data_IF_349687605171
#
_entry.id   IF_349687605171
#
_cell.length_a   1.000
_cell.length_b   1.000
_cell.length_c   1.000
_cell.angle_alpha   90.00
_cell.angle_beta   90.00
_cell.angle_gamma   90.00
#
_symmetry.space_group_name_H-M   'P 1'
#
loop_
_entity.id
_entity.type
_entity.pdbx_description
1 polymer ?
#
# COMPACT_ATOMS: atom_id res chain seq x y z
N UNK A 1 -2.69 35.86 -18.94
CA UNK A 1 -3.71 35.30 -17.74
C UNK A 1 -2.88 34.53 -17.21
N UNK A 2 -2.67 34.71 -15.69
CA UNK A 2 -2.09 33.83 -14.61
C UNK A 2 -2.77 32.67 -13.98
N UNK A 3 -3.17 31.94 -14.32
CA UNK A 3 -3.48 30.67 -13.19
C UNK A 3 -2.46 30.16 -11.67
N UNK A 4 -2.72 30.62 -10.93
CA UNK A 4 -2.02 29.99 -10.11
C UNK A 4 -3.29 28.23 -9.42
N UNK A 5 -1.58 27.11 -9.78
CA UNK A 5 -2.51 26.07 -8.88
C UNK A 5 -1.84 26.32 -7.30
N UNK A 6 -2.50 25.85 -6.46
CA UNK A 6 -2.76 25.92 -4.98
C UNK A 6 -2.72 24.22 -5.01
N UNK A 7 -1.97 23.54 -4.83
CA UNK A 7 -2.06 21.85 -4.13
C UNK A 7 -2.30 22.17 -2.49
N UNK A 8 -3.36 21.74 -1.95
CA UNK A 8 -3.72 21.90 -0.23
C UNK A 8 -3.59 20.53 -0.43
N UNK A 9 -2.25 20.54 0.38
CA UNK A 9 -1.68 19.04 1.15
C UNK A 9 -2.72 18.96 2.29
N UNK A 10 -4.05 18.31 2.47
CA UNK A 10 -4.70 17.77 3.49
C UNK A 10 -3.17 16.75 4.09
N UNK A 11 -2.68 17.35 5.20
CA UNK A 11 -1.57 16.62 5.85
C UNK A 11 -2.43 15.84 7.25
N UNK A 12 -3.37 14.52 6.96
CA UNK A 12 -3.74 13.71 7.44
C UNK A 12 -2.73 13.48 8.31
N UNK A 13 -2.65 13.54 10.01
CA UNK A 13 -1.77 13.12 11.15
C UNK A 13 -2.14 11.67 11.04
N UNK A 14 -0.95 11.17 10.59
CA UNK A 14 -0.67 9.89 10.94
C UNK A 14 0.01 9.82 11.99
N UNK A 15 -1.12 9.05 13.58
CA UNK A 15 -0.10 8.51 14.60
C UNK A 15 0.39 7.41 14.07
N UNK A 16 1.30 7.45 14.28
CA UNK A 16 2.63 6.54 14.38
C UNK A 16 2.59 5.91 15.86
N UNK A 17 1.91 5.21 15.59
CA UNK A 17 1.21 3.97 16.98
C UNK A 17 3.13 2.97 16.92
N UNK A 18 3.53 3.21 17.78
CA UNK A 18 5.12 2.75 17.39
C UNK A 18 4.27 0.85 18.34
N UNK A 19 3.77 0.00 17.65
CA UNK A 19 3.41 -1.18 18.13
C UNK A 19 5.45 -1.51 18.49
N UNK A 20 5.59 -1.33 19.67
CA UNK A 20 6.83 -2.13 20.30
C UNK A 20 6.20 -3.55 20.33
N UNK A 21 6.86 -4.73 19.11
CA UNK A 21 6.67 -5.74 19.45
C UNK A 21 7.22 -6.60 20.92
N UNK A 22 6.62 -7.22 21.32
CA UNK A 22 6.06 -7.56 22.40
C UNK A 22 6.74 -9.04 22.19
N UNK A 23 8.12 -8.95 23.07
CA UNK A 23 8.64 -10.25 22.96
C UNK A 23 8.35 -11.55 23.98
N UNK A 24 7.99 -12.24 23.14
CA UNK A 24 7.37 -13.65 24.20
C UNK A 24 8.11 -13.87 25.15
N UNK A 25 7.72 -13.48 26.39
CA UNK A 25 7.48 -12.87 27.70
C UNK A 25 7.63 -14.50 28.63
N UNK A 26 9.18 -15.04 29.09
CA UNK A 26 8.70 -16.28 29.79
C UNK A 26 8.23 -16.81 30.75
N UNK A 27 7.10 -17.29 30.40
CA UNK A 27 5.97 -17.55 31.30
C UNK A 27 4.66 -18.00 30.24
N UNK A 28 4.55 -17.36 29.04
CA UNK A 28 3.11 -17.50 28.58
C UNK A 28 3.01 -19.10 28.28
N UNK A 29 1.82 -19.18 28.22
CA UNK A 29 1.56 -20.75 28.19
C UNK A 29 1.80 -21.40 26.42
N UNK A 30 2.55 -22.71 26.50
CA UNK A 30 2.75 -23.31 25.42
C UNK A 30 0.97 -23.96 24.80
N UNK A 31 1.27 -23.86 23.54
CA UNK A 31 0.53 -24.59 22.97
C UNK A 31 1.03 -26.54 22.94
N UNK A 32 0.67 -27.24 23.72
CA UNK A 32 0.72 -28.70 23.72
C UNK A 32 1.36 -29.04 24.41
N UNK A 33 2.29 -30.18 23.93
CA UNK A 33 2.44 -31.24 24.40
C UNK A 33 4.26 -30.60 25.98
N UNK A 34 4.27 -31.41 27.01
CA UNK A 34 5.27 -30.50 27.63
C UNK A 34 6.67 -30.83 26.80
N UNK A 35 6.92 -32.09 26.05
CA UNK A 35 8.32 -32.21 25.48
C UNK A 35 8.21 -31.40 23.90
N UNK A 36 7.26 -30.75 23.40
CA UNK A 36 7.56 -29.79 22.36
C UNK A 36 6.29 -29.17 22.11
N UNK A 37 6.73 -27.79 22.17
CA UNK A 37 5.78 -26.87 22.27
C UNK A 37 6.20 -25.09 21.84
N UNK A 38 5.10 -24.92 21.17
CA UNK A 38 5.15 -23.41 20.46
C UNK A 38 4.70 -22.09 21.81
N UNK A 39 5.47 -21.30 22.28
CA UNK A 39 4.69 -20.38 23.34
C UNK A 39 4.75 -19.03 22.80
N UNK A 40 3.60 -18.55 23.03
CA UNK A 40 3.67 -16.90 22.93
C UNK A 40 3.11 -16.92 21.10
N UNK A 41 3.08 -17.68 20.60
CA UNK A 41 2.62 -16.98 19.34
C UNK A 41 1.01 -16.57 18.93
N UNK A 42 1.01 -15.36 19.20
CA UNK A 42 -0.25 -14.56 18.59
C UNK A 42 -0.91 -14.26 17.35
N UNK A 43 -2.13 -14.48 16.96
CA UNK A 43 -2.78 -14.11 15.88
C UNK A 43 -3.96 -12.93 16.31
N UNK A 44 -4.36 -12.05 15.20
CA UNK A 44 -3.19 -12.38 13.55
C UNK A 44 -1.91 -11.65 14.21
N UNK A 45 -1.17 -11.11 13.58
CA UNK A 45 -0.07 -10.92 12.95
C UNK A 45 -0.47 -9.87 11.96
N UNK A 46 -0.26 -8.95 12.22
CA UNK A 46 -0.67 -7.69 11.47
C UNK A 46 0.74 -6.29 10.78
N UNK A 47 0.42 -6.67 9.62
CA UNK A 47 2.40 -5.40 9.12
C UNK A 47 1.37 -4.43 8.18
N UNK A 48 1.97 -3.38 7.92
CA UNK A 48 1.75 -2.24 7.47
C UNK A 48 2.46 -1.93 5.91
N UNK A 49 2.15 -2.38 4.75
CA UNK A 49 3.08 -1.72 3.61
C UNK A 49 3.37 -0.80 3.30
N UNK A 50 4.76 -0.16 3.27
CA UNK A 50 5.51 0.51 3.35
C UNK A 50 6.52 0.89 1.96
N UNK A 51 5.78 1.68 1.22
CA UNK A 51 6.93 1.65 -0.09
C UNK A 51 8.22 1.78 -0.06
N UNK A 52 8.71 2.28 1.24
CA UNK A 52 10.11 2.70 1.40
C UNK A 52 10.68 1.33 2.39
N UNK A 53 10.13 0.44 2.95
CA UNK A 53 10.72 -0.99 3.49
C UNK A 53 9.97 -2.37 2.63
N UNK A 54 10.52 -3.05 1.86
CA UNK A 54 9.50 -3.94 1.55
C UNK A 54 9.74 -5.55 2.57
N UNK A 55 10.74 -5.19 3.73
CA UNK A 55 10.70 -6.12 4.57
C UNK A 55 9.01 -6.14 5.52
N UNK A 56 8.18 -6.76 5.30
CA UNK A 56 7.03 -6.84 6.04
C UNK A 56 7.35 -6.56 7.54
N UNK A 57 8.19 -7.74 8.22
CA UNK A 57 8.04 -7.52 9.57
C UNK A 57 8.32 -8.95 10.13
N UNK A 58 8.60 -9.34 11.83
CA UNK A 58 9.00 -10.51 11.77
C UNK A 58 7.79 -10.76 12.94
N UNK A 59 7.69 -12.21 13.16
CA UNK A 59 6.61 -13.07 14.18
C UNK A 59 7.43 -13.69 15.48
N UNK A 60 7.60 -12.99 16.48
CA UNK A 60 8.01 -13.63 17.27
C UNK A 60 7.05 -14.31 18.38
N UNK A 61 7.87 -15.46 18.57
CA UNK A 61 7.48 -16.97 19.53
C UNK A 61 8.62 -17.08 20.05
N UNK A 62 8.16 -18.06 20.70
CA UNK A 62 9.29 -19.20 21.47
C UNK A 62 9.13 -20.93 21.44
N UNK A 63 9.98 -21.56 21.09
CA UNK A 63 10.19 -23.17 20.59
C UNK A 63 10.93 -23.63 21.84
N UNK A 64 10.12 -24.81 22.33
CA UNK A 64 10.49 -25.85 23.40
C UNK A 64 10.72 -26.95 22.70
N UNK A 65 11.97 -27.83 23.00
CA UNK A 65 11.87 -29.17 22.10
C UNK A 65 13.14 -29.98 23.02
N UNK A 66 12.48 -30.86 23.52
CA UNK A 66 13.63 -31.65 24.52
C UNK A 66 13.23 -33.36 24.62
N UNK A 67 13.23 -33.90 25.12
CA UNK A 67 12.88 -35.16 25.10
C UNK A 67 13.32 -35.23 27.16
N UNK A 68 12.91 -36.64 27.53
CA UNK A 68 13.12 -37.15 28.96
C UNK A 68 13.23 -38.51 28.86
N UNK A 69 14.40 -39.05 29.46
CA UNK A 69 14.78 -40.05 29.93
C UNK A 69 15.37 -40.71 31.19
N UNK A 70 14.06 -41.05 31.92
CA UNK A 70 14.01 -41.00 33.23
C UNK A 70 14.13 -39.75 34.01
N UNK A 71 15.08 -39.21 34.85
CA UNK A 71 15.61 -37.97 35.74
C UNK A 71 16.41 -36.66 34.49
N UNK A 72 16.33 -37.53 33.33
CA UNK A 72 17.53 -36.65 32.46
C UNK A 72 16.77 -36.05 31.54
N UNK A 73 16.79 -34.22 31.16
CA UNK A 73 15.88 -34.26 30.10
C UNK A 73 17.59 -33.33 29.42
N UNK A 74 17.14 -33.72 28.00
CA UNK A 74 18.11 -33.43 26.91
C UNK A 74 16.84 -32.99 25.63
N UNK A 75 17.54 -31.71 24.91
CA UNK A 75 17.51 -31.50 23.66
C UNK A 75 17.61 -32.08 22.72
N UNK A 76 16.36 -31.95 21.91
CA UNK A 76 15.95 -32.56 20.90
C UNK A 76 15.85 -32.00 19.56
N UNK A 77 16.69 -32.10 18.60
CA UNK A 77 16.32 -31.06 17.61
C UNK A 77 14.72 -31.37 16.57
N UNK A 78 14.38 -29.94 16.06
CA UNK A 78 13.25 -30.20 15.30
C UNK A 78 13.29 -29.50 14.10
N UNK A 79 12.10 -29.90 13.12
CA UNK A 79 11.80 -29.31 12.02
C UNK A 79 10.75 -28.66 12.27
N UNK A 80 10.05 -27.59 11.13
CA UNK A 80 9.44 -26.69 11.25
C UNK A 80 8.60 -27.03 9.66
N UNK A 81 7.47 -27.03 9.93
CA UNK A 81 6.15 -26.61 8.26
C UNK A 81 5.58 -26.24 8.15
N UNK A 82 5.46 -25.05 7.67
CA UNK A 82 4.09 -24.32 7.25
C UNK A 82 3.30 -24.92 5.90
N UNK A 83 1.80 -24.94 6.45
CA UNK A 83 0.96 -25.23 5.51
C UNK A 83 0.04 -24.20 5.02
N UNK A 84 -0.56 -23.97 3.84
CA UNK A 84 -1.50 -23.00 3.45
C UNK A 84 -1.57 -22.38 2.35
N UNK A 85 -2.23 -21.29 1.73
CA UNK A 85 -2.13 -21.12 0.04
C UNK A 85 -0.67 -20.64 -0.30
N UNK A 86 -0.63 -21.22 -1.40
CA UNK A 86 0.77 -20.91 -2.59
C UNK A 86 0.88 -20.98 -3.40
N UNK A 87 1.85 -20.63 -4.04
CA UNK A 87 2.30 -20.36 -5.71
C UNK A 87 3.56 -20.97 -5.98
N UNK A 88 3.82 -21.91 -6.18
CA UNK A 88 5.42 -22.47 -5.87
C UNK A 88 6.07 -22.65 -4.76
N UNK A 89 7.11 -21.41 -4.84
CA UNK A 89 8.03 -21.55 -3.28
C UNK A 89 7.21 -20.19 -2.23
N UNK A 90 6.33 -19.65 -2.68
CA UNK A 90 5.53 -18.10 -2.08
C UNK A 90 4.82 -19.05 -1.29
N UNK A 91 4.12 -18.20 -0.38
CA UNK A 91 2.83 -18.21 -0.12
C UNK A 91 1.95 -17.32 -0.43
N UNK A 92 0.73 -17.13 0.00
CA UNK A 92 0.24 -16.52 -0.82
C UNK A 92 -1.34 -15.70 0.38
N UNK A 93 -1.38 -14.23 0.47
CA UNK A 93 -1.94 -13.68 1.48
C UNK A 93 -3.13 -12.81 0.31
N UNK A 94 -4.42 -13.29 0.86
CA UNK A 94 -5.49 -12.66 -0.18
C UNK A 94 -6.34 -11.42 0.22
N UNK A 95 -7.19 -10.82 -0.61
CA UNK A 95 -7.94 -9.92 -0.43
C UNK A 95 -9.14 -9.83 -1.55
N UNK A 96 -10.07 -9.18 -1.41
CA UNK A 96 -10.70 -9.09 -2.48
C UNK A 96 -10.20 -8.25 -4.41
N UNK A 97 -9.39 -7.46 -4.10
CA UNK A 97 -8.74 -6.44 -4.88
C UNK A 97 -7.43 -7.68 -4.88
N UNK A 98 -7.32 -8.87 -4.99
CA UNK A 98 -5.82 -9.73 -5.38
C UNK A 98 -5.14 -10.58 -4.47
N UNK A 99 -3.84 -11.17 -4.70
CA UNK A 99 -3.33 -11.70 -4.15
C UNK A 99 -1.87 -10.77 -3.71
N UNK A 100 -1.31 -10.97 -2.76
CA UNK A 100 0.13 -10.38 -2.23
C UNK A 100 0.80 -12.13 -2.15
N UNK A 101 2.15 -12.12 -2.64
CA UNK A 101 2.89 -13.57 -2.36
C UNK A 101 4.17 -12.98 -1.70
N UNK A 102 3.93 -13.81 -0.66
CA UNK A 102 5.24 -13.45 0.87
C UNK A 102 6.20 -15.16 0.59
N UNK A 103 7.67 -14.61 1.15
CA UNK A 103 8.15 -15.55 1.98
C UNK A 103 8.48 -15.36 3.34
N UNK A 104 8.48 -16.58 3.55
CA UNK A 104 9.22 -16.47 5.17
C UNK A 104 10.37 -17.39 5.59
N UNK A 105 10.81 -16.88 6.24
CA UNK A 105 12.48 -17.40 6.96
C UNK A 105 12.29 -17.47 8.62
N UNK A 106 12.36 -19.05 9.13
CA UNK A 106 12.27 -19.18 10.72
C UNK A 106 13.94 -18.83 11.08
N UNK A 107 14.16 -18.12 11.89
CA UNK A 107 15.52 -17.97 12.40
C UNK A 107 15.10 -18.30 14.12
N UNK A 108 16.09 -19.66 14.58
CA UNK A 108 16.42 -19.90 15.88
C UNK A 108 16.98 -18.94 17.06
N UNK A 109 16.99 -19.18 17.98
CA UNK A 109 17.84 -18.68 19.39
C UNK A 109 19.18 -18.64 19.19
N UNK A 110 19.71 -19.47 18.28
CA UNK A 110 21.15 -19.43 17.66
C UNK A 110 21.75 -18.44 17.02
N UNK A 111 20.53 -18.11 15.68
CA UNK A 111 20.81 -17.00 14.49
C UNK A 111 20.32 -18.33 13.26
N UNK A 112 20.50 -19.39 13.24
CA UNK A 112 20.25 -20.34 12.20
C UNK A 112 19.19 -19.84 11.42
N UNK A 113 18.86 -20.09 10.23
CA UNK A 113 18.12 -19.46 9.56
C UNK A 113 17.50 -20.65 8.48
N UNK A 114 16.30 -20.48 7.43
CA UNK A 114 16.21 -21.73 7.01
C UNK A 114 14.59 -20.91 6.46
N UNK A 115 14.83 -21.07 4.94
CA UNK A 115 13.68 -20.70 4.31
C UNK A 115 12.44 -21.52 4.42
N UNK A 116 11.32 -21.02 4.65
CA UNK A 116 10.03 -22.00 4.72
C UNK A 116 9.45 -21.64 3.41
N UNK A 117 9.48 -22.87 2.94
CA UNK A 117 9.12 -23.38 1.28
C UNK A 117 7.35 -24.00 1.88
N UNK A 118 6.44 -23.72 1.15
CA UNK A 118 5.14 -24.58 1.53
C UNK A 118 5.24 -26.46 1.70
N UNK A 119 4.35 -26.60 2.39
CA UNK A 119 4.28 -28.12 3.01
C UNK A 119 5.80 -28.81 2.75
N UNK A 120 6.64 -28.27 3.06
CA UNK A 120 8.13 -28.69 3.09
C UNK A 120 8.55 -28.29 4.43
N UNK A 121 9.18 -29.63 5.05
CA UNK A 121 10.03 -29.30 6.27
C UNK A 121 11.05 -28.74 6.43
N UNK A 122 12.01 -27.25 7.01
CA UNK A 122 13.22 -26.89 7.07
C UNK A 122 14.21 -27.67 7.53
N UNK A 123 15.48 -27.24 7.72
CA UNK A 123 16.09 -27.59 7.97
C UNK A 123 16.01 -27.64 9.75
N UNK A 124 16.70 -28.71 9.87
CA UNK A 124 16.71 -29.34 11.47
C UNK A 124 16.98 -28.06 12.26
N UNK A 125 16.84 -27.62 13.47
CA UNK A 125 17.19 -26.73 14.23
C UNK A 125 17.46 -27.30 15.88
N UNK A 126 18.54 -26.50 16.64
CA UNK A 126 18.78 -27.31 18.21
C UNK A 126 17.49 -27.14 18.72
N UNK A 127 17.13 -27.51 19.36
CA UNK A 127 15.81 -27.87 20.70
C UNK A 127 16.97 -27.32 22.12
N UNK A 128 15.73 -27.00 22.80
CA UNK A 128 16.06 -26.90 23.93
C UNK A 128 15.08 -27.42 24.99
N UNK A 129 15.36 -27.67 26.60
CA UNK A 129 14.53 -27.29 27.19
C UNK A 129 13.61 -26.44 27.78
N UNK A 130 14.29 -25.79 27.95
CA UNK A 130 13.38 -24.27 27.63
C UNK A 130 12.42 -23.71 26.46
N UNK A 131 11.70 -22.76 26.58
CA UNK A 131 11.15 -22.14 25.44
C UNK A 131 12.26 -20.84 24.88
N UNK A 132 12.87 -21.30 24.21
CA UNK A 132 13.58 -20.37 23.12
C UNK A 132 12.92 -19.52 22.48
N UNK A 133 13.53 -17.59 22.34
CA UNK A 133 13.04 -16.83 21.60
C UNK A 133 13.53 -17.48 20.05
N UNK A 134 12.17 -17.60 19.08
CA UNK A 134 12.72 -17.70 17.72
C UNK A 134 11.32 -16.47 17.26
N UNK A 135 11.93 -16.67 15.46
CA UNK A 135 10.93 -15.52 14.79
C UNK A 135 10.53 -15.81 12.89
N UNK A 136 9.68 -15.75 12.46
CA UNK A 136 9.66 -15.43 11.19
C UNK A 136 9.43 -14.62 10.60
N UNK A 137 10.70 -13.90 9.70
CA UNK A 137 10.64 -13.49 9.19
C UNK A 137 10.07 -13.64 8.06
N UNK A 138 8.82 -12.49 7.22
CA UNK A 138 8.05 -12.17 6.27
C UNK A 138 8.43 -11.21 5.58
N UNK A 139 8.46 -11.83 4.15
CA UNK A 139 9.04 -10.65 3.13
C UNK A 139 7.68 -10.81 2.14
N UNK A 140 7.69 -9.12 1.51
CA UNK A 140 7.18 -9.29 -0.09
C UNK A 140 7.60 -9.37 -0.69
N UNK A 141 7.38 -10.87 -1.44
CA UNK A 141 8.27 -11.19 -2.95
C UNK A 141 6.89 -10.23 -4.07
N UNK A 142 5.52 -9.99 -3.96
CA UNK A 142 4.79 -9.30 -4.94
C UNK A 142 5.40 -7.74 -4.83
N UNK A 143 5.82 -7.26 -5.96
CA UNK A 143 5.69 -5.61 -5.74
C UNK A 143 4.58 -5.08 -5.63
N UNK A 144 4.77 -4.44 -4.42
CA UNK A 144 4.01 -3.76 -3.33
C UNK A 144 3.29 -2.36 -4.23
N UNK A 145 4.02 -1.81 -4.59
CA UNK A 145 3.52 -0.66 -5.74
C UNK A 145 1.95 -0.85 -6.54
N UNK A 146 2.17 -2.29 -6.57
CA UNK A 146 0.79 -3.16 -7.47
C UNK A 146 0.15 -3.38 -6.23
N UNK A 147 -0.02 -3.71 -5.62
CA UNK A 147 -0.88 -3.92 -4.66
C UNK A 147 -1.94 -2.71 -3.93
N UNK A 148 -3.19 -3.25 -4.82
CA UNK A 148 -4.15 -2.04 -4.49
C UNK A 148 -4.63 -2.06 -2.99
N UNK A 149 -5.02 -0.96 -2.75
CA UNK A 149 -5.69 -0.31 -0.85
C UNK A 149 -6.64 -1.80 -0.38
N UNK A 150 -6.17 -2.48 0.54
CA UNK A 150 -6.98 -3.79 0.91
C UNK A 150 -6.18 -4.00 2.48
N UNK A 151 -6.70 -5.20 2.96
CA UNK A 151 -5.91 -6.03 4.10
C UNK A 151 -6.18 -7.50 3.50
N UNK A 152 -5.25 -7.81 3.05
CA UNK A 152 -4.76 -8.69 2.06
C UNK A 152 -4.20 -9.95 3.93
N UNK A 153 -5.33 -10.82 3.49
CA UNK A 153 -4.95 -12.02 4.99
C UNK A 153 -5.07 -13.67 4.12
N UNK A 154 -3.84 -14.61 4.91
CA UNK A 154 -3.22 -15.47 5.03
C UNK A 154 -3.33 -16.39 6.07
N UNK A 155 -3.80 -17.54 6.33
CA UNK A 155 -4.08 -18.36 7.24
C UNK A 155 -3.28 -19.61 6.66
N UNK A 156 -2.21 -19.99 7.74
CA UNK A 156 -1.36 -20.92 7.81
C UNK A 156 -1.33 -22.24 8.94
N UNK A 157 -1.14 -22.80 8.51
CA UNK A 157 -1.03 -24.54 9.88
C UNK A 157 0.58 -24.02 9.94
N UNK A 158 1.00 -23.88 11.48
CA UNK A 158 2.51 -24.33 11.78
C UNK A 158 2.67 -25.39 12.13
N UNK A 159 3.86 -26.56 11.96
CA UNK A 159 4.36 -27.93 12.16
C UNK A 159 5.25 -27.91 12.87
N UNK A 160 5.50 -28.44 13.70
CA UNK A 160 6.71 -28.62 14.35
C UNK A 160 7.03 -30.47 14.51
N UNK A 161 8.65 -30.98 13.63
CA UNK A 161 8.40 -32.13 14.18
C UNK A 161 9.95 -32.88 14.57
N UNK A 162 9.97 -33.28 15.73
CA UNK A 162 11.58 -33.65 16.18
C UNK A 162 11.95 -34.75 15.39
N UNK A 163 13.35 -34.94 15.43
CA UNK A 163 14.09 -35.26 14.70
C UNK A 163 15.26 -35.97 15.31
N UNK A 164 15.58 -37.44 15.21
CA UNK A 164 16.86 -38.10 15.30
C UNK A 164 16.42 -38.83 17.25
N UNK A 165 15.39 -38.81 17.65
CA UNK A 165 14.90 -39.45 18.81
C UNK A 165 13.79 -41.00 18.45
N UNK A 166 14.30 -41.62 20.01
CA UNK A 166 13.68 -43.35 19.83
C UNK A 166 11.75 -42.98 19.94
N UNK A 167 11.39 -41.66 20.35
CA UNK A 167 10.09 -41.14 20.80
C UNK A 167 9.99 -39.67 20.47
N UNK A 168 10.12 -39.56 19.39
CA UNK A 168 9.69 -37.96 18.58
C UNK A 168 8.49 -37.67 18.48
N UNK A 169 8.21 -36.44 19.28
CA UNK A 169 7.40 -35.73 19.28
C UNK A 169 6.62 -35.08 17.75
N UNK A 170 5.50 -35.08 17.40
CA UNK A 170 5.01 -33.69 16.41
C UNK A 170 3.93 -32.97 16.80
N UNK A 171 3.89 -31.88 16.50
CA UNK A 171 2.67 -30.97 16.80
C UNK A 171 2.67 -30.43 15.44
N UNK A 172 0.84 -30.65 15.56
CA UNK A 172 0.53 -30.01 13.74
C UNK A 172 -0.97 -29.10 14.14
N UNK A 173 -1.01 -28.26 13.51
CA UNK A 173 -2.39 -27.56 13.06
C UNK A 173 -2.42 -26.14 13.99
N UNK A 174 -0.97 -25.55 14.38
CA UNK A 174 -0.84 -24.19 14.95
C UNK A 174 -1.17 -23.10 14.26
N UNK A 175 -2.30 -22.79 14.36
CA UNK A 175 -2.63 -21.45 13.51
C UNK A 175 -1.29 -20.34 13.53
N UNK A 176 -1.27 -20.03 11.98
CA UNK A 176 -0.51 -18.53 12.08
C UNK A 176 -1.36 -17.42 10.81
N UNK A 177 -1.53 -16.38 11.51
CA UNK A 177 -2.81 -15.72 10.75
C UNK A 177 -1.39 -14.65 10.22
N UNK A 178 -1.37 -13.83 9.11
CA UNK A 178 -0.57 -12.70 8.70
C UNK A 178 -1.59 -12.00 7.76
N UNK A 179 -1.85 -10.53 8.18
CA UNK A 179 -2.81 -9.45 7.91
C UNK A 179 -1.62 -8.58 7.34
N UNK A 180 -1.76 -8.06 6.36
CA UNK A 180 -0.78 -7.29 5.40
C UNK A 180 -1.91 -6.24 5.24
N UNK A 181 -1.69 -5.00 5.55
CA UNK A 181 -2.34 -3.47 5.28
C UNK A 181 -1.68 -2.95 4.35
N UNK A 182 -2.44 -2.75 3.28
CA UNK A 182 -2.03 -1.84 1.91
C UNK A 182 -3.00 -0.40 2.54
N UNK A 183 -2.14 1.02 2.74
CA UNK A 183 -3.35 1.96 2.76
C UNK A 183 -3.78 2.30 1.46
N UNK A 184 -4.59 2.98 1.07
CA UNK A 184 -5.62 4.08 0.32
C UNK A 184 -4.36 5.21 0.43
N UNK A 185 -3.73 5.88 -0.91
CA UNK A 185 -2.73 6.78 -0.96
C UNK A 185 -3.16 7.22 -2.77
N UNK A 186 -3.07 8.62 -2.38
CA UNK A 186 -3.66 9.31 -3.86
C UNK A 186 -2.69 10.66 -3.80
N UNK A 187 -2.20 10.99 -4.54
CA UNK A 187 -1.24 12.61 -4.81
C UNK A 187 -1.15 12.95 -6.10
N UNK A 188 -1.00 14.71 -6.55
CA UNK A 188 -0.44 14.96 -7.24
C UNK A 188 0.39 15.59 -7.06
N UNK A 189 1.36 15.69 -8.73
CA UNK A 189 2.45 16.24 -9.04
C UNK A 189 2.57 16.86 -9.99
N UNK A 190 3.61 17.86 -10.52
CA UNK A 190 3.66 18.77 -11.99
C UNK A 190 2.90 19.30 -11.89
N UNK A 191 1.76 20.07 -11.20
CA UNK A 191 1.03 20.94 -11.83
C UNK A 191 2.04 22.12 -11.28
N UNK A 192 1.28 23.26 -12.02
CA UNK A 192 2.49 24.98 -12.25
C UNK A 192 1.25 25.58 -12.95
N UNK A 193 1.90 27.09 -12.51
CA UNK A 193 1.05 28.65 -13.12
C UNK A 193 0.75 28.29 -14.82
N UNK A 194 -0.30 28.08 -15.09
CA UNK A 194 -0.40 28.57 -16.54
C UNK A 194 -0.92 29.83 -16.96
N UNK A 195 0.05 30.11 -17.97
CA UNK A 195 -0.22 31.54 -18.87
C UNK A 195 -1.22 31.46 -20.13
N UNK A 196 -2.05 31.81 -20.39
CA UNK A 196 -2.72 31.89 -21.13
C UNK A 196 -2.69 32.79 -22.31
N UNK A 197 -2.07 33.02 -23.65
CA UNK A 197 -2.54 33.86 -24.81
C UNK A 197 -3.68 33.90 -25.42
N UNK A 198 -4.63 35.55 -25.37
CA UNK A 198 -5.77 35.60 -26.14
C UNK A 198 -5.39 35.08 -27.81
N UNK A 199 -6.49 34.61 -27.98
CA UNK A 199 -6.88 33.78 -29.49
C UNK A 199 -7.64 34.52 -29.67
N UNK A 200 -7.53 36.08 -30.67
CA UNK A 200 -8.60 36.73 -31.27
C UNK A 200 -9.40 36.11 -32.31
N UNK A 201 -8.92 35.67 -32.91
CA UNK A 201 -9.51 34.82 -34.19
C UNK A 201 -9.79 33.42 -33.70
N UNK A 202 -10.21 32.72 -32.95
CA UNK A 202 -10.55 31.45 -32.61
C UNK A 202 -10.79 31.09 -31.15
N UNK A 203 -11.18 30.03 -31.05
CA UNK A 203 -10.97 28.92 -29.18
C UNK A 203 -9.62 29.76 -28.65
N UNK A 204 -9.41 29.94 -27.74
CA UNK A 204 -8.54 30.17 -26.82
C UNK A 204 -8.16 29.53 -25.97
N UNK A 205 -7.06 28.37 -26.09
CA UNK A 205 -6.76 26.96 -25.46
C UNK A 205 -5.23 26.83 -24.44
N UNK A 206 -5.32 26.39 -23.55
CA UNK A 206 -3.91 25.92 -22.67
C UNK A 206 -4.00 24.81 -21.78
N UNK A 207 -3.21 24.20 -22.14
CA UNK A 207 -2.83 22.94 -21.67
C UNK A 207 -1.81 22.66 -20.93
N UNK A 208 -1.60 21.67 -19.82
CA UNK A 208 -0.53 21.09 -18.90
C UNK A 208 -0.79 19.81 -18.55
N UNK A 209 0.44 18.99 -18.58
CA UNK A 209 0.48 17.67 -18.11
C UNK A 209 0.33 17.35 -16.56
N UNK A 210 0.06 16.83 -15.92
CA UNK A 210 0.93 16.26 -14.28
C UNK A 210 0.35 15.05 -13.91
N UNK A 211 1.20 14.81 -13.14
CA UNK A 211 0.95 13.03 -12.54
C UNK A 211 -0.21 12.90 -11.24
N UNK A 212 -1.37 12.64 -11.62
CA UNK A 212 -1.53 11.32 -10.42
C UNK A 212 -1.19 10.22 -9.83
N UNK A 213 -0.89 10.01 -9.18
CA UNK A 213 -0.20 8.63 -8.58
C UNK A 213 -1.36 8.13 -7.66
N UNK A 214 -1.65 6.84 -7.54
CA UNK A 214 -2.45 6.30 -6.48
C UNK A 214 -1.58 4.96 -6.43
N UNK A 215 -1.88 4.44 -5.19
CA UNK A 215 -1.32 3.27 -4.56
C UNK A 215 -1.85 2.06 -5.59
N UNK A 216 -1.59 0.84 -6.10
CA UNK A 216 -2.14 0.05 -6.47
C UNK A 216 -2.37 0.56 -8.28
N UNK A 217 -2.35 1.90 -8.47
CA UNK A 217 -3.38 2.09 -9.76
C UNK A 217 -4.37 2.24 -9.33
N UNK A 218 -5.45 2.31 -8.25
CA UNK A 218 -6.06 2.65 -7.55
C UNK A 218 -7.14 3.42 -8.31
N UNK A 219 -8.36 3.07 -9.07
CA UNK A 219 -9.44 4.21 -9.79
C UNK A 219 -9.48 5.64 -8.83
N UNK A 220 -9.80 6.60 -9.76
CA UNK A 220 -9.89 8.04 -9.25
C UNK A 220 -10.31 8.92 -9.50
N UNK A 221 -11.34 9.74 -9.17
CA UNK A 221 -12.15 10.98 -9.51
C UNK A 221 -11.59 12.14 -9.24
N UNK A 222 -11.77 13.67 -10.22
CA UNK A 222 -11.41 14.80 -10.10
C UNK A 222 -12.62 15.50 -10.03
N UNK A 223 -12.56 16.58 -8.72
CA UNK A 223 -12.76 17.79 -9.03
C UNK A 223 -12.42 18.92 -9.17
N UNK A 224 -12.51 19.86 -9.20
CA UNK A 224 -12.17 21.28 -10.16
C UNK A 224 -13.05 22.31 -9.64
N UNK A 225 -12.50 23.46 -8.85
CA UNK A 225 -13.20 24.40 -8.43
C UNK A 225 -12.09 25.93 -8.62
N UNK A 226 -13.02 26.88 -8.81
CA UNK A 226 -12.63 28.42 -9.22
C UNK A 226 -12.36 29.26 -8.11
N UNK A 227 -11.46 30.01 -7.42
CA UNK A 227 -11.63 30.97 -6.75
C UNK A 227 -12.24 31.69 -6.81
N UNK A 228 -12.89 32.33 -8.12
CA UNK A 228 -13.60 33.40 -8.70
C UNK A 228 -14.80 32.77 -8.41
N UNK A 229 -15.45 31.36 -9.08
CA UNK A 229 -16.71 30.88 -9.38
C UNK A 229 -17.69 31.05 -8.65
N UNK A 230 -18.53 30.48 -9.24
CA UNK A 230 -19.78 30.94 -8.67
C UNK A 230 -21.15 29.18 -9.62
N UNK A 231 -20.61 28.39 -9.51
CA UNK A 231 -21.57 27.29 -10.17
C UNK A 231 -20.88 27.46 -11.60
N UNK A 232 -19.70 28.21 -11.99
CA UNK A 232 -18.54 28.04 -13.36
C UNK A 232 -17.48 28.68 -12.98
N UNK A 233 -16.33 28.14 -13.76
CA UNK A 233 -14.73 28.72 -14.11
C UNK A 233 -15.12 30.01 -14.11
N UNK A 234 -14.34 31.04 -13.25
CA UNK A 234 -14.44 32.29 -14.27
C UNK A 234 -13.04 33.01 -13.46
N UNK A 235 -12.15 33.78 -14.70
CA UNK A 235 -10.86 34.31 -14.80
C UNK A 235 -11.41 35.91 -14.28
N UNK A 236 -11.19 36.90 -13.54
CA UNK A 236 -11.59 38.10 -12.57
C UNK A 236 -10.17 39.28 -13.32
N UNK A 237 -11.18 40.27 -13.69
CA UNK A 237 -10.37 41.30 -14.00
C UNK A 237 -10.73 42.27 -13.11
N UNK A 238 -10.20 43.66 -12.85
CA UNK A 238 -11.21 44.47 -11.93
C UNK A 238 -12.15 45.03 -12.69
N UNK A 239 -12.86 44.82 -13.44
CA UNK A 239 -13.88 45.36 -14.21
C UNK A 239 -14.70 44.67 -14.58
N UNK A 240 -14.47 43.25 -15.18
CA UNK A 240 -15.11 42.19 -15.47
C UNK A 240 -14.55 40.89 -15.29
N UNK A 241 -15.16 39.59 -14.94
CA UNK A 241 -15.33 38.34 -15.71
C UNK A 241 -15.56 37.84 -16.68
N UNK A 242 -14.76 36.76 -16.93
CA UNK A 242 -14.82 35.56 -18.33
C UNK A 242 -14.94 34.52 -17.74
N UNK A 243 -15.99 33.98 -18.56
CA UNK A 243 -16.63 32.15 -18.26
C UNK A 243 -15.08 31.29 -19.22
N UNK A 244 -14.57 30.39 -18.46
CA UNK A 244 -13.21 29.51 -18.83
C UNK A 244 -14.02 28.16 -18.85
N UNK A 245 -13.96 26.99 -19.49
CA UNK A 245 -14.17 25.87 -19.15
C UNK A 245 -12.98 25.12 -19.23
N UNK A 246 -13.31 23.96 -18.29
CA UNK A 246 -12.14 23.24 -17.75
C UNK A 246 -12.12 21.67 -18.13
N UNK A 247 -11.58 21.24 -19.57
CA UNK A 247 -11.40 19.68 -19.70
C UNK A 247 -10.14 18.79 -19.10
N UNK A 248 -10.32 17.62 -18.48
CA UNK A 248 -9.75 17.04 -18.24
C UNK A 248 -9.71 15.48 -18.58
N UNK A 249 -8.28 15.12 -19.38
CA UNK A 249 -7.71 13.34 -19.95
C UNK A 249 -7.39 12.50 -19.09
N UNK A 250 -7.28 11.40 -19.11
CA UNK A 250 -5.76 10.47 -19.10
C UNK A 250 -5.06 10.37 -20.51
N UNK A 251 -3.98 10.95 -20.50
CA UNK A 251 -3.32 10.32 -21.41
C UNK A 251 -2.97 8.95 -21.93
N UNK A 252 -3.37 7.85 -20.88
CA UNK A 252 -3.36 6.69 -21.36
C UNK A 252 -4.43 5.78 -21.78
N UNK A 253 -5.80 6.76 -21.26
CA UNK A 253 -7.10 5.74 -21.74
C UNK A 253 -8.33 6.61 -21.54
N UNK A 254 -9.51 6.49 -22.28
CA UNK A 254 -10.07 7.57 -22.32
C UNK A 254 -10.40 8.83 -23.14
N UNK A 255 -11.44 9.30 -22.96
CA UNK A 255 -11.60 10.47 -23.94
C UNK A 255 -11.25 12.03 -22.90
N UNK A 256 -11.78 13.02 -23.34
CA UNK A 256 -11.57 14.17 -22.92
C UNK A 256 -13.03 14.33 -22.01
N UNK A 257 -12.69 14.65 -20.87
CA UNK A 257 -14.17 14.94 -20.19
C UNK A 257 -14.22 16.76 -19.86
N UNK A 258 -15.67 17.40 -20.00
CA UNK A 258 -15.62 18.64 -19.36
C UNK A 258 -16.06 18.60 -17.94
N UNK A 259 -15.18 19.31 -16.86
CA UNK A 259 -15.62 19.48 -15.63
C UNK A 259 -16.87 20.46 -15.58
N UNK A 260 -17.29 20.07 -14.34
CA UNK A 260 -18.12 20.68 -13.89
C UNK A 260 -17.50 21.63 -12.55
N UNK A 261 -17.83 23.41 -11.94
CA UNK A 261 -17.06 23.63 -11.57
C UNK A 261 -17.59 22.99 -10.40
N UNK A 262 -16.85 22.42 -8.47
CA UNK A 262 -17.32 21.74 -7.60
C UNK A 262 -17.84 20.84 -7.71
N UNK A 263 -18.20 19.89 -8.82
CA UNK A 263 -19.15 18.70 -8.81
C UNK A 263 -17.41 18.03 -9.16
N UNK A 264 -17.88 16.51 -8.79
CA UNK A 264 -16.66 15.53 -9.10
C UNK A 264 -16.71 15.05 -10.44
N UNK A 265 -15.96 14.56 -11.25
CA UNK A 265 -16.13 13.91 -12.49
C UNK A 265 -16.84 13.27 -12.33
N UNK A 266 -17.10 12.60 -13.60
CA UNK A 266 -18.15 11.56 -14.50
C UNK A 266 -17.47 10.30 -14.56
N UNK A 267 -15.97 10.80 -15.20
CA UNK A 267 -15.41 9.62 -15.36
C UNK A 267 -13.87 9.74 -14.54
N UNK A 268 -13.99 8.40 -14.40
CA UNK A 268 -12.99 7.45 -13.34
C UNK A 268 -11.34 7.15 -14.11
N UNK A 269 -10.49 7.43 -13.85
CA UNK A 269 -9.04 7.14 -14.19
C UNK A 269 -8.32 6.47 -13.27
N UNK A 270 -7.43 5.68 -13.73
CA UNK A 270 -6.00 4.95 -13.40
C UNK A 270 -5.27 5.74 -12.73
N UNK A 271 -4.46 5.66 -11.52
CA UNK A 271 -3.56 6.44 -11.02
C UNK A 271 -2.23 5.70 -11.90
N UNK A 272 -0.75 6.52 -11.83
CA UNK A 272 0.28 6.11 -12.03
C UNK A 272 0.45 4.94 -10.77
N UNK A 273 1.38 4.13 -11.15
CA UNK A 273 2.30 3.65 -10.17
C UNK A 273 3.30 3.76 -9.26
N UNK A 274 3.78 4.97 -9.65
CA UNK A 274 4.90 5.66 -9.72
C UNK A 274 4.74 6.56 -9.04
N UNK A 275 5.45 6.93 -7.83
CA UNK A 275 5.45 8.45 -7.64
C UNK A 275 6.07 9.46 -8.44
N UNK A 276 5.12 10.63 -8.16
CA UNK A 276 5.70 11.57 -9.32
C UNK A 276 6.05 10.96 -10.53
N UNK A 277 5.18 10.05 -11.03
CA UNK A 277 5.23 9.43 -12.85
C UNK A 277 6.74 9.06 -12.99
N UNK A 278 7.55 9.39 -12.10
CA UNK A 278 8.95 8.88 -12.79
C UNK A 278 9.54 7.89 -13.56
N UNK A 279 8.80 6.72 -13.55
CA UNK A 279 8.89 5.62 -14.57
C UNK A 279 8.32 5.61 -15.50
N UNK A 280 7.06 6.33 -15.62
CA UNK A 280 6.06 6.27 -16.76
C UNK A 280 5.78 7.93 -17.36
N UNK A 281 6.32 8.74 -16.87
CA UNK A 281 6.00 10.17 -17.54
C UNK A 281 4.22 10.36 -16.83
N UNK A 282 4.06 11.71 -17.01
CA UNK A 282 2.79 12.04 -16.21
C UNK A 282 1.85 11.55 -17.45
N UNK A 283 0.41 11.27 -16.32
CA UNK A 283 -0.27 10.35 -16.93
C UNK A 283 -2.09 10.85 -17.03
N UNK A 284 -1.93 12.76 -16.41
CA UNK A 284 -3.03 13.61 -16.76
C UNK A 284 -3.03 14.47 -17.24
N UNK A 285 -4.26 15.33 -18.39
CA UNK A 285 -3.93 16.65 -18.47
C UNK A 285 -4.88 17.30 -18.43
N UNK A 286 -4.87 18.46 -18.15
CA UNK A 286 -5.79 19.72 -18.35
C UNK A 286 -5.76 20.61 -19.05
N UNK A 287 -6.75 20.67 -19.57
CA UNK A 287 -7.34 21.68 -20.91
C UNK A 287 -7.94 22.60 -20.14
N UNK A 288 -7.37 24.25 -20.52
CA UNK A 288 -8.40 24.92 -20.01
C UNK A 288 -8.70 26.02 -21.55
N UNK A 289 -9.71 26.31 -21.77
CA UNK A 289 -10.76 26.83 -23.19
C UNK A 289 -10.94 28.07 -22.64
N UNK A 290 -10.94 28.72 -23.19
CA UNK A 290 -11.94 30.38 -23.13
C UNK A 290 -12.61 30.66 -25.05
N UNK A 291 -14.39 30.62 -24.99
CA UNK A 291 -14.35 30.91 -26.18
C UNK A 291 -13.84 32.62 -27.06
N UNK A 292 -13.95 32.52 -28.47
CA UNK A 292 -13.74 33.52 -28.36
C UNK A 292 -14.82 34.77 -28.20
N UNK A 293 -16.25 34.67 -28.11
CA UNK A 293 -16.61 35.40 -27.94
C UNK A 293 -16.21 36.40 -26.24
N UNK A 294 -15.90 35.51 -25.45
CA UNK A 294 -15.69 35.97 -24.26
C UNK A 294 -14.55 36.71 -24.07
N UNK A 295 -13.46 36.24 -24.75
CA UNK A 295 -12.23 37.32 -25.44
C UNK A 295 -12.62 38.35 -25.88
N UNK A 296 -13.86 38.44 -27.11
CA UNK A 296 -13.71 39.78 -27.27
C UNK A 296 -14.80 40.62 -26.93
N UNK A 297 -15.36 40.50 -25.86
CA UNK A 297 -15.92 41.44 -24.97
C UNK A 297 -15.20 41.26 -23.54
N UNK A 298 -14.23 41.26 -23.58
CA UNK A 298 -13.61 41.25 -22.38
C UNK A 298 -12.85 42.70 -22.50
N UNK A 299 -12.90 43.58 -21.09
CA UNK A 299 -13.07 44.50 -21.00
C UNK A 299 -11.73 45.07 -20.54
N UNK A 300 -10.43 44.42 -20.35
CA UNK A 300 -9.32 44.48 -19.58
C UNK A 300 -8.22 43.29 -20.57
N UNK A 301 -7.14 43.80 -19.84
CA UNK A 301 -5.90 42.98 -20.97
C UNK A 301 -5.32 41.79 -19.78
N UNK A 302 -5.99 41.36 -18.84
CA UNK A 302 -5.45 40.51 -17.94
C UNK A 302 -6.49 40.17 -17.04
N UNK A 303 -6.36 38.87 -17.25
CA UNK A 303 -7.59 38.19 -16.00
C UNK A 303 -6.81 36.97 -15.03
N UNK A 304 -7.16 36.98 -14.05
CA UNK A 304 -6.44 35.88 -13.37
C UNK A 304 -7.57 35.02 -12.76
N UNK A 305 -7.43 33.72 -12.36
CA UNK A 305 -8.01 32.68 -10.91
C UNK A 305 -6.67 31.88 -10.68
N UNK A 306 -7.90 31.42 -9.67
CA UNK A 306 -7.22 30.26 -8.57
C UNK A 306 -8.15 28.89 -8.80
N UNK A 307 -7.21 28.33 -9.93
CA UNK A 307 -8.23 26.61 -9.96
C UNK A 307 -7.83 25.74 -9.37
N UNK A 308 -8.31 25.41 -8.16
CA UNK A 308 -7.82 23.90 -7.34
C UNK A 308 -8.26 22.77 -7.68
N UNK A 309 -7.52 21.60 -7.67
CA UNK A 309 -7.97 20.36 -8.25
C UNK A 309 -7.52 19.66 -6.94
N UNK A 310 -8.84 18.42 -6.62
CA UNK A 310 -9.29 17.26 -5.89
C UNK A 310 -9.24 16.48 -6.46
N UNK A 311 -8.69 15.60 -5.88
CA UNK A 311 -8.46 14.08 -6.41
C UNK A 311 -8.87 13.02 -5.14
N UNK A 312 -9.85 12.29 -5.60
CA UNK A 312 -10.59 11.48 -4.33
C UNK A 312 -10.33 9.77 -5.30
N UNK A 313 -10.22 8.65 -4.48
CA UNK A 313 -9.88 7.67 -4.72
C UNK A 313 -11.73 7.20 -4.82
N UNK A 314 -11.94 5.94 -5.60
CA UNK A 314 -13.09 5.79 -6.16
C UNK A 314 -13.86 4.77 -5.02
#
# INVERSE_FOLDING_TARGET
VLLRANSTLLALGLLCIWTSGTTAQPGDPCNTDTYLGVCGLTNPNVFTYDSQSPDVGQIPFSVRSYNQFFIWSFPVNYTVTVQGAANGTNFLLSAPGGQAAISMDFTDSNGATSDLLPDTPSAAFQGSINAEPVFIDVILETNGATLLPDTYTGIFQLSLNQQGCLDCRSISDIELIIELVVAPEIRISGLSDMAIDANLTGLTEAQQTFCVYSQGGAPFGIAAGSANGNGSFLLTGNVDQIEYETWMESLSSGGPEQLTEGQPSALSWSGSLWDECTGSGENMQISIRIQQSAITDAMESSYTDTLTLTVELD
#
